data_IF_165235841843
#
_entry.id   IF_165235841843
#
_cell.length_a   1.000
_cell.length_b   1.000
_cell.length_c   1.000
_cell.angle_alpha   90.00
_cell.angle_beta   90.00
_cell.angle_gamma   90.00
#
_symmetry.space_group_name_H-M   'P 1'
#
loop_
_entity.id
_entity.type
_entity.pdbx_description
1 polymer ?
#
# COMPACT_ATOMS: atom_id res chain seq x y z
N UNK A 1 -40.69 -25.74 60.97
CA UNK A 1 -38.96 -25.60 60.87
C UNK A 1 -38.09 -25.73 59.91
N UNK A 2 -38.16 -26.59 59.01
CA UNK A 2 -37.10 -26.83 57.91
C UNK A 2 -37.20 -26.10 56.81
N UNK A 3 -38.45 -25.18 56.42
CA UNK A 3 -38.57 -24.29 55.46
C UNK A 3 -37.68 -22.99 55.72
N UNK A 4 -37.87 -22.69 57.25
CA UNK A 4 -37.76 -21.09 57.25
C UNK A 4 -35.44 -21.55 57.46
N UNK A 5 -34.98 -22.67 58.19
CA UNK A 5 -33.64 -22.59 58.13
C UNK A 5 -33.12 -22.24 56.73
N UNK A 6 -33.70 -23.36 55.27
CA UNK A 6 -32.96 -22.60 54.18
C UNK A 6 -33.37 -21.83 53.68
N UNK A 7 -34.22 -20.55 54.15
CA UNK A 7 -34.43 -19.48 53.75
C UNK A 7 -33.42 -18.46 54.30
N UNK A 8 -33.21 -18.78 55.27
CA UNK A 8 -31.77 -17.87 56.43
C UNK A 8 -30.78 -18.27 55.65
N UNK A 9 -30.26 -19.46 55.34
CA UNK A 9 -29.18 -19.85 54.66
C UNK A 9 -29.08 -18.84 52.99
N UNK A 10 -30.02 -18.68 51.86
CA UNK A 10 -29.92 -18.11 50.92
C UNK A 10 -29.96 -16.98 51.25
N UNK A 11 -30.32 -16.32 52.21
CA UNK A 11 -29.95 -14.66 52.28
C UNK A 11 -28.54 -14.51 52.82
N UNK A 12 -28.08 -15.02 53.63
CA UNK A 12 -26.39 -14.91 53.54
C UNK A 12 -25.54 -14.87 52.29
N UNK A 13 -26.19 -15.65 51.16
CA UNK A 13 -25.39 -15.88 50.06
C UNK A 13 -25.07 -15.39 49.08
N UNK A 14 -26.36 -13.68 50.14
CA UNK A 14 -26.13 -12.61 48.69
C UNK A 14 -25.56 -11.50 49.44
N UNK A 15 -24.67 -11.66 50.67
CA UNK A 15 -24.40 -10.58 51.05
C UNK A 15 -22.38 -10.88 51.09
N UNK A 16 -22.04 -11.17 50.03
CA UNK A 16 -20.57 -11.10 50.27
C UNK A 16 -20.38 -11.04 48.76
N UNK A 17 -20.48 -10.34 48.41
CA UNK A 17 -19.67 -9.33 46.77
C UNK A 17 -20.15 -8.10 46.87
N UNK A 18 -19.23 -7.56 48.24
CA UNK A 18 -18.12 -5.96 48.07
C UNK A 18 -17.33 -6.53 47.13
N UNK A 19 -16.84 -5.77 45.63
CA UNK A 19 -16.14 -6.18 44.71
C UNK A 19 -15.21 -5.09 45.62
N UNK A 20 -14.24 -5.69 46.58
CA UNK A 20 -12.98 -4.71 46.86
C UNK A 20 -12.33 -3.98 45.43
N UNK A 21 -12.55 -3.05 45.04
CA UNK A 21 -11.59 -2.61 44.37
C UNK A 21 -10.16 -2.02 44.35
N UNK A 22 -9.74 -3.16 44.38
CA UNK A 22 -8.09 -4.09 44.46
C UNK A 22 -7.28 -2.30 44.36
N UNK A 23 -7.34 -1.41 45.51
CA UNK A 23 -6.84 -0.67 45.73
C UNK A 23 -5.39 -1.29 46.19
N UNK A 24 -4.61 -2.12 45.86
CA UNK A 24 -2.99 -2.70 46.20
C UNK A 24 -2.29 -1.82 45.65
N UNK A 25 -1.56 -0.72 46.24
CA UNK A 25 -0.39 0.24 45.76
C UNK A 25 -0.72 1.25 46.30
N UNK A 26 -2.13 2.04 46.04
CA UNK A 26 -2.18 3.34 46.54
C UNK A 26 -1.69 3.87 48.08
N UNK A 27 -2.16 2.94 48.56
CA UNK A 27 -1.94 3.21 50.26
C UNK A 27 -0.26 3.55 50.36
N UNK A 28 0.95 3.24 49.67
CA UNK A 28 2.09 4.19 49.65
C UNK A 28 2.14 5.13 49.04
N UNK A 29 1.32 5.80 47.98
CA UNK A 29 1.77 7.18 47.75
C UNK A 29 0.88 8.07 48.49
N UNK A 30 1.35 9.20 49.34
CA UNK A 30 0.11 9.79 49.21
C UNK A 30 -0.46 11.28 48.55
N UNK A 31 -1.08 10.46 48.57
CA UNK A 31 -1.87 11.21 47.18
C UNK A 31 -2.44 12.79 47.11
N UNK A 32 -1.82 13.32 48.59
CA UNK A 32 -1.41 14.56 48.09
C UNK A 32 -0.43 15.36 47.11
N UNK A 33 0.34 13.82 46.88
CA UNK A 33 1.65 14.41 45.88
C UNK A 33 1.76 14.31 44.30
N UNK A 34 0.23 13.74 43.75
CA UNK A 34 0.00 13.55 42.79
C UNK A 34 -1.33 14.35 42.05
N UNK A 35 -1.74 15.15 41.15
CA UNK A 35 -3.16 15.77 40.41
C UNK A 35 -2.98 14.78 39.38
N UNK A 36 -3.81 13.82 39.31
CA UNK A 36 -4.53 13.17 38.10
C UNK A 36 -5.51 14.35 37.24
N UNK A 37 -5.05 14.52 35.86
CA UNK A 37 -5.79 15.35 35.02
C UNK A 37 -5.76 14.77 33.82
N UNK A 38 -7.07 15.47 33.16
CA UNK A 38 -7.23 14.93 31.38
C UNK A 38 -6.86 16.72 30.77
N UNK A 39 -5.81 15.92 29.61
CA UNK A 39 -6.50 17.53 28.68
C UNK A 39 -7.12 16.73 27.59
N UNK A 40 -8.28 17.36 27.25
CA UNK A 40 -8.50 16.54 25.62
C UNK A 40 -8.34 17.11 24.50
N UNK A 41 -7.77 18.19 24.58
CA UNK A 41 -7.74 19.56 23.36
C UNK A 41 -6.17 19.85 23.51
N UNK A 42 -5.16 18.90 23.00
CA UNK A 42 -3.17 20.01 22.59
C UNK A 42 -3.56 20.54 21.61
N UNK A 43 -3.49 21.58 21.19
CA UNK A 43 -3.71 22.57 20.30
C UNK A 43 -2.52 21.91 19.47
N UNK A 44 -2.98 21.69 18.06
CA UNK A 44 -2.40 20.95 16.75
C UNK A 44 -2.85 22.06 15.63
N UNK A 45 -1.56 21.81 14.39
CA UNK A 45 -1.85 22.28 13.16
C UNK A 45 -1.94 21.08 12.08
N UNK A 46 -3.15 20.92 11.46
CA UNK A 46 -3.01 19.75 10.22
C UNK A 46 -3.01 20.01 8.81
N UNK A 47 -2.33 20.02 7.93
CA UNK A 47 -2.77 20.20 6.39
C UNK A 47 -2.02 19.08 5.81
N UNK A 48 -2.02 19.43 4.09
CA UNK A 48 -1.60 18.34 3.65
C UNK A 48 -0.39 18.80 2.38
N UNK A 49 0.59 17.86 2.39
CA UNK A 49 1.49 17.79 1.73
C UNK A 49 1.99 16.57 0.52
N UNK A 50 2.59 17.18 -0.45
CA UNK A 50 3.19 16.05 -1.78
C UNK A 50 4.00 14.93 -0.31
N UNK A 51 3.90 13.62 -0.93
CA UNK A 51 5.02 12.93 -0.55
C UNK A 51 5.46 12.38 -2.01
N UNK A 52 6.94 13.22 -1.69
CA UNK A 52 7.77 13.32 -3.35
C UNK A 52 8.76 12.12 -3.12
N UNK A 53 9.50 11.02 -1.79
CA UNK A 53 10.49 10.22 -1.68
C UNK A 53 10.05 8.93 -1.17
N UNK A 54 8.75 8.47 -2.11
CA UNK A 54 8.45 7.27 -2.28
C UNK A 54 9.29 6.41 -2.72
N UNK A 55 9.67 5.70 -2.03
CA UNK A 55 10.93 4.49 -2.80
C UNK A 55 9.86 3.10 -3.48
N UNK A 56 10.02 2.84 -4.81
CA UNK A 56 9.20 2.04 -5.46
C UNK A 56 9.49 0.58 -5.83
N UNK A 57 11.04 0.93 -5.27
CA UNK A 57 11.65 -0.68 -5.76
C UNK A 57 11.09 -1.70 -5.04
N UNK A 58 11.05 -3.03 -5.96
CA UNK A 58 10.70 -4.29 -5.41
C UNK A 58 9.08 -4.19 -4.39
N UNK A 59 8.19 -3.37 -5.19
CA UNK A 59 7.31 -3.30 -4.51
C UNK A 59 6.05 -4.58 -4.10
N UNK A 60 5.49 -4.55 -3.42
CA UNK A 60 4.52 -5.48 -3.04
C UNK A 60 3.51 -6.00 -4.23
N UNK A 61 3.48 -5.05 -4.73
CA UNK A 61 2.06 -5.07 -6.16
C UNK A 61 3.00 -4.57 -7.22
N UNK A 62 3.19 -4.58 -8.14
CA UNK A 62 3.27 -3.88 -9.74
C UNK A 62 2.05 -3.57 -10.23
N UNK A 63 1.96 -2.43 -10.06
CA UNK A 63 0.77 -1.31 -10.45
C UNK A 63 0.55 -0.60 -11.59
N UNK A 64 -0.48 -0.96 -12.51
CA UNK A 64 -0.82 0.26 -14.25
C UNK A 64 -1.81 0.18 -14.15
N UNK A 65 -1.98 1.21 -15.20
CA UNK A 65 -3.54 2.19 -15.33
C UNK A 65 -3.75 3.36 -14.74
N UNK A 66 -4.67 4.00 -14.58
CA UNK A 66 -5.12 5.07 -14.11
C UNK A 66 -7.27 5.46 -13.77
N UNK A 67 -6.83 6.36 -13.03
CA UNK A 67 -8.45 6.23 -12.55
C UNK A 67 -9.25 7.54 -12.47
N UNK A 68 -9.91 8.32 -12.77
CA UNK A 68 -10.25 10.07 -11.97
C UNK A 68 -10.93 9.62 -10.73
N UNK A 69 -10.48 10.47 -9.70
CA UNK A 69 -10.79 10.79 -8.69
C UNK A 69 -11.66 12.02 -8.51
N UNK A 70 -12.63 12.38 -8.07
CA UNK A 70 -13.15 13.94 -8.21
C UNK A 70 -12.48 14.44 -7.17
N UNK A 71 -11.97 14.11 -5.93
CA UNK A 71 -11.35 15.06 -5.19
C UNK A 71 -9.39 14.88 -5.22
N UNK A 72 -9.22 13.66 -5.79
CA UNK A 72 -7.39 13.52 -5.88
C UNK A 72 -7.33 14.01 -7.15
N UNK A 73 -7.72 13.87 -8.35
CA UNK A 73 -7.42 13.98 -9.49
C UNK A 73 -7.19 12.89 -10.10
N UNK A 74 -6.23 12.78 -10.86
CA UNK A 74 -5.89 11.20 -11.66
C UNK A 74 -4.35 10.77 -11.55
N UNK A 75 -4.84 10.32 -10.70
CA UNK A 75 -3.12 9.02 -10.62
C UNK A 75 -2.48 8.11 -11.77
N UNK A 76 -1.67 8.24 -12.13
CA UNK A 76 -1.36 7.15 -13.48
C UNK A 76 -0.38 6.03 -12.56
N UNK A 77 -0.32 4.81 -13.29
CA UNK A 77 0.61 4.17 -12.36
C UNK A 77 1.15 2.87 -13.64
N UNK A 78 2.56 2.86 -13.89
CA UNK A 78 3.56 1.78 -14.56
C UNK A 78 4.37 1.42 -14.11
N UNK A 79 4.83 0.04 -14.87
CA UNK A 79 5.63 -0.28 -13.71
C UNK A 79 7.15 -0.99 -15.14
N UNK A 80 8.37 -0.64 -14.64
CA UNK A 80 9.30 -1.48 -15.23
C UNK A 80 9.84 -2.90 -14.13
N UNK A 81 10.19 -3.92 -15.54
CA UNK A 81 10.84 -5.22 -14.35
C UNK A 81 11.69 -6.05 -15.11
N UNK A 82 12.45 -6.78 -14.51
CA UNK A 82 13.65 -7.48 -15.28
C UNK A 82 12.77 -9.16 -15.19
N UNK A 83 13.04 -10.31 -16.15
CA UNK A 83 12.73 -11.31 -16.04
C UNK A 83 14.29 -12.12 -15.99
N UNK A 84 13.67 -13.17 -15.36
CA UNK A 84 15.05 -14.54 -15.67
C UNK A 84 14.36 -15.50 -16.47
N UNK A 85 15.54 -16.75 -17.05
CA UNK A 85 15.38 -17.30 -17.93
C UNK A 85 15.03 -19.11 -16.57
N UNK A 86 13.81 -19.65 -17.07
CA UNK A 86 13.60 -20.56 -15.97
C UNK A 86 14.69 -21.94 -16.33
N UNK A 87 14.86 -22.00 -17.55
CA UNK A 87 16.87 -22.52 -17.76
C UNK A 87 17.78 -21.81 -18.66
N UNK A 88 18.92 -21.87 -17.76
CA UNK A 88 19.98 -21.32 -18.96
C UNK A 88 20.48 -22.26 -19.86
N UNK A 89 21.03 -21.71 -20.90
CA UNK A 89 21.38 -22.10 -22.21
C UNK A 89 20.38 -23.25 -22.63
N UNK A 90 19.21 -22.61 -23.23
CA UNK A 90 17.83 -23.45 -23.58
C UNK A 90 18.58 -24.19 -25.09
N UNK A 91 17.76 -25.45 -24.99
CA UNK A 91 18.09 -25.92 -26.25
C UNK A 91 15.87 -26.22 -26.87
N UNK A 92 16.32 -25.92 -28.11
CA UNK A 92 14.94 -25.61 -28.49
C UNK A 92 14.62 -26.73 -29.45
N UNK A 93 15.94 -27.31 -29.91
CA UNK A 93 16.12 -28.23 -31.12
C UNK A 93 15.91 -27.79 -32.49
N UNK A 94 15.70 -28.81 -33.44
CA UNK A 94 16.09 -28.57 -34.69
C UNK A 94 14.94 -27.92 -35.33
N UNK A 95 15.34 -26.62 -36.37
CA UNK A 95 14.13 -25.79 -36.54
C UNK A 95 13.10 -24.85 -35.71
N UNK A 96 13.13 -24.84 -34.61
CA UNK A 96 12.34 -24.30 -33.64
C UNK A 96 11.58 -22.93 -34.48
N UNK A 97 10.11 -23.08 -33.78
CA UNK A 97 9.43 -22.11 -33.86
C UNK A 97 8.40 -21.68 -33.12
N UNK A 98 8.58 -20.29 -32.98
CA UNK A 98 7.50 -19.72 -31.77
C UNK A 98 6.28 -19.38 -32.59
N UNK A 99 4.94 -20.32 -31.94
CA UNK A 99 3.80 -20.32 -31.95
C UNK A 99 3.18 -19.01 -31.41
N UNK A 100 3.39 -18.82 -29.71
CA UNK A 100 2.76 -17.66 -29.36
C UNK A 100 3.76 -17.64 -28.00
N UNK A 101 3.12 -16.45 -27.69
CA UNK A 101 4.17 -15.81 -26.20
C UNK A 101 3.14 -14.95 -25.92
N UNK A 102 2.60 -15.55 -24.46
CA UNK A 102 1.82 -14.25 -23.59
C UNK A 102 2.64 -14.14 -21.75
N UNK A 103 2.27 -13.30 -21.55
CA UNK A 103 2.67 -12.50 -20.43
C UNK A 103 1.72 -12.77 -19.26
N UNK A 104 1.46 -13.46 -18.50
CA UNK A 104 0.97 -13.77 -17.41
C UNK A 104 1.10 -12.87 -15.90
N UNK A 105 0.00 -12.26 -15.64
CA UNK A 105 -0.36 -10.65 -14.64
C UNK A 105 -1.28 -11.61 -13.88
N UNK A 106 -0.84 -12.02 -12.84
CA UNK A 106 -2.26 -12.61 -11.53
C UNK A 106 -2.26 -11.43 -10.73
N UNK A 107 -4.05 -11.23 -10.85
CA UNK A 107 -4.44 -9.91 -10.01
C UNK A 107 -3.97 -10.41 -8.75
N UNK A 108 -3.97 -9.13 -8.32
CA UNK A 108 -3.88 -8.67 -6.31
C UNK A 108 -4.78 -7.88 -6.49
N UNK A 109 -5.00 -7.22 -7.23
CA UNK A 109 -6.38 -6.07 -6.56
C UNK A 109 -6.52 -5.42 -7.71
N UNK A 110 -7.60 -4.10 -7.23
CA UNK A 110 -7.84 -3.47 -8.61
C UNK A 110 -8.55 -2.47 -7.61
N UNK A 111 -8.52 -1.35 -8.34
CA UNK A 111 -8.85 0.36 -7.98
C UNK A 111 -9.96 1.13 -8.87
N UNK A 112 -11.10 1.65 -8.86
CA UNK A 112 -11.96 2.10 -9.96
C UNK A 112 -13.25 1.52 -10.11
N UNK A 113 -13.27 1.58 -11.81
CA UNK A 113 -14.47 0.81 -12.74
C UNK A 113 -14.22 -0.31 -13.64
N UNK A 114 -14.08 -1.14 -13.33
CA UNK A 114 -13.60 -2.41 -13.90
C UNK A 114 -14.35 -2.80 -15.30
N UNK A 115 -15.37 -1.95 -15.44
CA UNK A 115 -16.38 -2.03 -16.36
C UNK A 115 -16.01 -1.35 -17.85
N UNK A 116 -15.29 -0.41 -17.21
CA UNK A 116 -14.68 0.02 -18.96
C UNK A 116 -13.52 -0.33 -19.61
N UNK A 117 -12.98 0.04 -20.50
CA UNK A 117 -12.12 -0.60 -21.35
C UNK A 117 -10.75 0.01 -20.78
N UNK A 118 -10.17 -1.11 -21.37
CA UNK A 118 -8.28 -0.82 -20.06
C UNK A 118 -7.61 -0.95 -21.37
N UNK A 119 -6.85 0.08 -21.97
CA UNK A 119 -5.83 -0.07 -22.85
C UNK A 119 -4.64 -0.51 -21.98
N UNK A 120 -3.61 -1.32 -22.12
CA UNK A 120 -2.39 -1.58 -22.16
C UNK A 120 -1.12 -1.96 -23.10
N UNK A 121 -0.27 -1.53 -22.80
CA UNK A 121 0.87 -1.42 -23.34
C UNK A 121 2.27 -2.11 -22.62
N UNK A 122 2.66 -2.87 -23.75
CA UNK A 122 4.23 -3.68 -23.39
C UNK A 122 5.05 -3.33 -24.27
N UNK A 123 6.34 -2.93 -23.59
CA UNK A 123 7.49 -2.50 -24.03
C UNK A 123 8.68 -3.42 -23.75
N UNK A 124 9.51 -3.72 -24.49
CA UNK A 124 11.22 -4.13 -24.38
C UNK A 124 11.49 -2.60 -23.32
N UNK A 125 12.20 -2.91 -22.37
CA UNK A 125 13.38 -1.53 -21.64
C UNK A 125 14.39 -1.69 -22.52
N UNK A 126 14.80 -0.03 -23.04
CA UNK A 126 16.04 0.52 -23.57
C UNK A 126 16.78 0.68 -21.99
N UNK A 127 16.49 0.87 -21.53
CA UNK A 127 17.86 0.99 -19.96
C UNK A 127 17.75 -0.28 -19.09
N UNK A 128 18.92 -0.47 -18.59
CA UNK A 128 19.84 -1.89 -17.27
C UNK A 128 18.89 -1.25 -16.14
N UNK A 129 17.53 -2.31 -15.87
CA UNK A 129 17.66 -1.76 -14.45
C UNK A 129 18.89 -2.34 -13.13
N UNK A 130 19.11 -1.25 -12.89
CA UNK A 130 20.38 -1.65 -11.90
C UNK A 130 20.00 -2.03 -10.60
N UNK A 131 21.30 -1.67 -9.95
CA UNK A 131 20.88 -1.97 -8.48
C UNK A 131 20.28 -0.80 -7.44
N UNK A 132 19.90 0.26 -7.82
CA UNK A 132 19.31 1.73 -7.32
C UNK A 132 18.02 1.46 -6.61
N UNK A 133 18.46 2.41 -6.02
CA UNK A 133 16.70 3.02 -5.32
C UNK A 133 16.15 3.60 -6.66
N UNK A 134 15.12 3.09 -6.79
CA UNK A 134 14.07 3.59 -7.95
C UNK A 134 12.46 4.45 -6.33
N UNK A 135 12.26 5.76 -6.98
CA UNK A 135 11.62 6.15 -6.58
C UNK A 135 9.99 6.33 -7.63
N UNK A 136 9.30 6.73 -7.06
CA UNK A 136 7.62 6.87 -7.62
C UNK A 136 8.13 7.26 -9.27
N UNK A 137 8.66 9.05 -9.00
CA UNK A 137 9.24 9.43 -10.30
C UNK A 137 10.45 8.76 -10.87
N UNK A 138 10.73 7.75 -11.06
CA UNK A 138 11.88 6.91 -11.88
C UNK A 138 11.31 6.97 -13.11
N UNK A 139 11.78 6.84 -13.91
CA UNK A 139 11.54 6.34 -15.51
C UNK A 139 12.39 5.67 -16.20
N UNK A 140 12.24 4.71 -16.85
CA UNK A 140 13.17 3.71 -17.20
C UNK A 140 12.69 3.76 -18.83
N UNK A 141 13.82 3.87 -19.80
CA UNK A 141 13.39 4.43 -21.29
C UNK A 141 12.63 2.89 -22.02
N UNK A 142 11.63 3.49 -22.63
CA UNK A 142 10.43 2.39 -23.48
C UNK A 142 11.14 2.31 -25.03
N UNK A 143 11.80 1.35 -25.33
CA UNK A 143 11.65 0.45 -26.64
C UNK A 143 10.81 0.04 -27.28
N UNK A 144 11.24 -1.21 -27.81
CA UNK A 144 10.19 -1.81 -28.70
C UNK A 144 8.87 -2.29 -28.08
N UNK A 145 8.14 -1.76 -29.11
CA UNK A 145 6.56 -2.30 -28.40
C UNK A 145 6.19 -3.33 -28.68
N UNK A 146 5.69 -4.57 -27.48
CA UNK A 146 5.59 -6.14 -27.67
C UNK A 146 4.07 -6.27 -27.75
N UNK A 147 3.23 -5.34 -27.31
CA UNK A 147 1.77 -5.37 -27.29
C UNK A 147 1.17 -4.21 -26.61
N UNK A 148 0.34 -3.69 -27.80
CA UNK A 148 -0.51 -2.31 -27.60
C UNK A 148 -2.07 -3.13 -27.96
N UNK A 149 -2.81 -2.94 -26.62
CA UNK A 149 -4.23 -3.35 -27.47
C UNK A 149 -5.25 -3.27 -26.02
N UNK A 150 -6.37 -2.93 -26.28
CA UNK A 150 -7.51 -2.48 -25.55
C UNK A 150 -8.96 -3.64 -24.84
N UNK A 151 -9.42 -3.55 -24.25
CA UNK A 151 -10.20 -4.89 -23.95
C UNK A 151 -10.75 -4.48 -22.43
N UNK A 152 -11.79 -5.70 -21.85
CA UNK A 152 -12.42 -4.94 -21.08
C UNK A 152 -12.20 -6.18 -20.15
N UNK A 153 -10.95 -6.24 -18.99
CA UNK A 153 -10.28 -7.30 -18.41
C UNK A 153 -11.56 -7.73 -17.29
N UNK A 154 -11.23 -9.30 -17.08
CA UNK A 154 -12.51 -9.77 -16.34
C UNK A 154 -11.87 -10.24 -15.06
N UNK A 155 -11.24 -9.03 -14.48
CA UNK A 155 -10.29 -9.42 -13.05
C UNK A 155 -10.90 -10.06 -11.79
N UNK A 156 -10.68 -11.09 -11.42
CA UNK A 156 -11.39 -11.69 -10.07
C UNK A 156 -12.41 -12.76 -10.36
N UNK A 157 -12.44 -13.78 -9.78
CA UNK A 157 -13.22 -15.03 -9.59
C UNK A 157 -14.39 -14.63 -8.85
N UNK A 158 -15.54 -15.03 -9.53
CA UNK A 158 -16.82 -14.67 -9.11
C UNK A 158 -17.62 -16.38 -9.02
N UNK A 159 -18.44 -16.77 -8.10
CA UNK A 159 -18.89 -17.86 -8.54
C UNK A 159 -20.34 -17.67 -8.43
N UNK A 160 -20.76 -18.29 -9.39
CA UNK A 160 -21.89 -17.80 -9.73
C UNK A 160 -23.51 -18.54 -8.69
N UNK A 161 -24.42 -18.43 -8.35
CA UNK A 161 -25.24 -19.28 -7.37
C UNK A 161 -25.79 -20.31 -8.07
N UNK A 162 -25.36 -20.82 -9.78
CA UNK A 162 -25.33 -21.74 -10.39
C UNK A 162 -24.39 -23.03 -10.33
N UNK A 163 -23.18 -22.64 -9.46
CA UNK A 163 -21.99 -23.19 -9.00
C UNK A 163 -20.93 -22.63 -10.02
N UNK A 164 -21.24 -22.02 -11.12
CA UNK A 164 -20.32 -21.48 -12.32
C UNK A 164 -19.65 -20.76 -11.91
N UNK A 165 -17.77 -20.62 -11.90
CA UNK A 165 -16.93 -19.71 -11.99
C UNK A 165 -16.56 -18.53 -13.21
N UNK A 166 -16.79 -17.53 -12.71
CA UNK A 166 -16.58 -16.57 -14.03
C UNK A 166 -15.79 -15.29 -13.47
N UNK A 167 -14.73 -14.81 -14.45
CA UNK A 167 -13.69 -13.99 -13.91
C UNK A 167 -12.67 -14.87 -14.24
N UNK A 168 -11.60 -13.94 -14.28
CA UNK A 168 -10.12 -14.45 -14.36
C UNK A 168 -9.27 -14.21 -13.51
N UNK A 169 -8.29 -15.26 -12.97
CA UNK A 169 -7.43 -15.04 -11.71
C UNK A 169 -5.78 -14.14 -11.88
N UNK A 170 -5.80 -13.78 -13.85
CA UNK A 170 -4.64 -13.46 -14.12
C UNK A 170 -5.28 -12.79 -15.53
N UNK A 171 -4.38 -11.68 -15.52
CA UNK A 171 -4.38 -10.84 -17.14
C UNK A 171 -3.43 -11.76 -17.77
N UNK A 172 -4.04 -12.07 -19.20
CA UNK A 172 -2.84 -12.73 -20.32
C UNK A 172 -3.09 -11.51 -21.84
N UNK A 173 -1.80 -11.34 -21.52
CA UNK A 173 -1.38 -10.28 -22.81
C UNK A 173 -0.69 -10.96 -24.18
N UNK A 174 -1.47 -11.23 -24.94
CA UNK A 174 -0.32 -11.57 -25.99
C UNK A 174 0.83 -11.18 -26.73
N UNK A 175 2.47 -11.57 -26.61
CA UNK A 175 3.17 -10.72 -27.04
C UNK A 175 3.37 -10.59 -28.37
N UNK A 176 4.35 -10.18 -29.40
CA UNK A 176 4.86 -10.23 -30.51
C UNK A 176 5.97 -11.32 -30.07
N UNK A 177 5.45 -12.95 -31.51
CA UNK A 177 5.99 -13.92 -31.42
C UNK A 177 7.31 -13.76 -31.69
N UNK A 178 7.12 -12.84 -32.97
CA UNK A 178 8.20 -12.67 -34.01
C UNK A 178 9.94 -11.98 -33.17
N UNK A 179 9.56 -11.23 -32.00
CA UNK A 179 10.68 -10.67 -31.25
C UNK A 179 11.48 -11.91 -30.10
N UNK A 180 9.99 -12.22 -29.70
CA UNK A 180 10.73 -13.53 -28.75
C UNK A 180 11.35 -14.53 -29.96
N UNK A 181 10.97 -14.96 -30.86
CA UNK A 181 11.89 -15.85 -32.01
C UNK A 181 13.38 -15.20 -32.01
N UNK A 182 13.66 -13.56 -32.31
CA UNK A 182 14.70 -13.34 -32.38
C UNK A 182 15.57 -13.33 -31.59
N UNK A 183 14.41 -12.89 -30.13
CA UNK A 183 15.29 -12.70 -28.88
C UNK A 183 16.23 -13.82 -27.96
N UNK A 184 15.24 -14.96 -28.17
CA UNK A 184 15.21 -16.05 -27.07
C UNK A 184 15.63 -17.07 -28.24
N UNK A 185 14.87 -17.69 -28.80
CA UNK A 185 14.75 -18.87 -29.70
C UNK A 185 16.18 -18.90 -30.99
N UNK A 186 16.17 -17.97 -31.56
CA UNK A 186 17.41 -17.13 -32.29
C UNK A 186 18.68 -17.34 -32.03
N UNK A 187 18.47 -16.77 -30.46
CA UNK A 187 19.53 -16.40 -29.81
C UNK A 187 20.35 -17.18 -29.61
N UNK A 188 19.45 -18.70 -28.93
CA UNK A 188 20.15 -19.69 -28.18
C UNK A 188 21.06 -20.56 -29.21
N UNK A 189 21.15 -20.28 -30.79
CA UNK A 189 22.42 -20.91 -31.59
C UNK A 189 22.94 -19.53 -31.97
N UNK A 190 22.47 -18.53 -32.40
CA UNK A 190 22.94 -17.47 -33.25
C UNK A 190 24.03 -16.83 -32.00
N UNK A 191 23.55 -16.66 -30.70
CA UNK A 191 24.93 -15.84 -29.81
C UNK A 191 23.98 -16.58 -28.10
N UNK A 192 24.68 -17.54 -28.06
CA UNK A 192 24.36 -18.27 -27.10
C UNK A 192 24.77 -18.18 -26.02
N UNK A 193 25.77 -17.03 -25.57
CA UNK A 193 26.09 -16.68 -24.52
C UNK A 193 25.41 -15.50 -23.71
N UNK A 194 24.46 -14.82 -24.41
CA UNK A 194 23.46 -13.86 -23.98
C UNK A 194 22.19 -14.97 -23.23
N UNK A 195 22.36 -15.78 -23.39
CA UNK A 195 21.05 -17.17 -22.28
C UNK A 195 21.93 -18.16 -21.30
N UNK A 196 23.37 -18.25 -21.43
CA UNK A 196 24.48 -19.07 -20.34
C UNK A 196 24.01 -18.82 -19.64
N UNK A 197 23.37 -17.54 -18.77
CA UNK A 197 23.01 -17.07 -17.35
C UNK A 197 22.31 -16.10 -17.48
N UNK A 198 21.59 -15.77 -15.48
CA UNK A 198 20.93 -14.89 -16.24
C UNK A 198 21.95 -13.67 -15.86
N UNK A 199 22.79 -13.02 -15.22
CA UNK A 199 23.53 -12.39 -15.49
C UNK A 199 23.69 -11.77 -16.69
N UNK A 200 23.91 -12.81 -17.85
CA UNK A 200 24.19 -11.87 -19.28
C UNK A 200 22.85 -12.30 -19.64
N UNK A 201 21.62 -12.92 -19.90
CA UNK A 201 20.40 -12.39 -19.95
C UNK A 201 19.66 -10.96 -19.65
N UNK A 202 20.15 -10.34 -18.28
CA UNK A 202 19.62 -9.45 -17.74
C UNK A 202 20.68 -8.18 -18.36
N UNK A 203 21.44 -7.85 -18.88
CA UNK A 203 22.32 -7.15 -19.61
C UNK A 203 21.89 -6.87 -21.06
N UNK A 204 21.45 -8.08 -21.87
CA UNK A 204 21.35 -7.90 -22.88
C UNK A 204 19.72 -7.76 -22.82
N UNK A 205 18.68 -8.59 -22.23
CA UNK A 205 16.87 -8.39 -22.54
C UNK A 205 16.45 -6.49 -21.22
N UNK A 206 17.29 -6.50 -20.71
CA UNK A 206 17.38 -5.36 -19.47
C UNK A 206 15.82 -5.55 -19.01
N UNK A 207 14.59 -6.11 -19.82
CA UNK A 207 13.23 -6.41 -18.98
C UNK A 207 12.50 -5.81 -19.83
N UNK A 208 11.16 -5.17 -19.22
CA UNK A 208 9.70 -5.14 -19.52
C UNK A 208 9.21 -4.23 -19.38
N UNK A 209 8.73 -3.23 -19.66
CA UNK A 209 7.48 -1.64 -19.30
C UNK A 209 6.42 -1.96 -19.69
N UNK A 210 5.37 -1.98 -18.46
CA UNK A 210 3.86 -1.87 -18.66
C UNK A 210 3.36 -0.66 -18.42
N UNK A 211 2.76 -0.11 -19.63
CA UNK A 211 1.92 1.04 -19.20
C UNK A 211 0.63 0.96 -19.72
N UNK A 212 -0.10 1.77 -18.68
CA UNK A 212 -1.59 2.12 -19.41
C UNK A 212 -1.63 2.84 -19.96
N UNK A 213 -2.97 2.59 -20.94
CA UNK A 213 -3.48 4.35 -21.78
C UNK A 213 -3.60 5.46 -20.61
N UNK A 214 -4.06 6.67 -20.96
CA UNK A 214 -4.41 7.80 -20.34
C UNK A 214 -5.75 8.10 -20.15
N UNK A 215 -6.34 7.13 -20.35
CA UNK A 215 -8.27 7.43 -20.66
C UNK A 215 -8.51 6.09 -19.77
N UNK A 216 -7.61 5.63 -19.33
CA UNK A 216 -8.23 3.79 -18.54
C UNK A 216 -8.89 4.49 -17.02
N UNK A 217 -10.08 4.06 -16.62
CA UNK A 217 -10.52 4.72 -15.67
C UNK A 217 -10.36 3.07 -14.27
N UNK A 218 -9.42 2.25 -14.39
CA UNK A 218 -9.10 1.42 -13.38
C UNK A 218 -7.74 1.43 -13.12
N UNK A 219 -7.17 1.29 -12.23
CA UNK A 219 -5.69 0.73 -11.93
C UNK A 219 -5.40 -0.82 -11.24
N UNK A 220 -4.82 -1.35 -11.97
CA UNK A 220 -5.05 -2.45 -11.17
C UNK A 220 -3.32 -2.74 -10.88
N UNK A 221 -3.43 -4.05 -9.59
CA UNK A 221 -2.57 -4.52 -9.13
C UNK A 221 -2.10 -5.94 -9.24
N UNK A 222 -1.07 -6.42 -9.74
CA UNK A 222 -0.28 -7.73 -9.98
C UNK A 222 0.87 -8.29 -8.50
N UNK A 223 0.58 -9.43 -9.03
CA UNK A 223 1.21 -9.80 -7.65
C UNK A 223 3.02 -10.86 -8.33
N UNK A 224 3.96 -10.14 -8.18
CA UNK A 224 4.91 -10.51 -8.64
C UNK A 224 5.50 -11.74 -8.25
N UNK A 225 4.96 -12.19 -7.05
CA UNK A 225 5.44 -13.10 -6.14
C UNK A 225 4.45 -14.85 -6.71
N UNK A 226 3.76 -14.78 -7.18
CA UNK A 226 2.70 -15.60 -7.64
C UNK A 226 3.26 -16.39 -8.75
N UNK A 227 3.55 -17.92 -8.73
CA UNK A 227 4.18 -18.75 -9.34
C UNK A 227 3.97 -18.60 -10.57
N UNK A 228 2.50 -18.22 -10.93
CA UNK A 228 1.92 -17.99 -12.22
C UNK A 228 2.34 -16.66 -12.92
N UNK A 229 3.10 -15.90 -12.15
CA UNK A 229 3.64 -14.51 -12.85
C UNK A 229 4.91 -15.14 -13.76
N UNK A 230 4.75 -14.91 -15.01
CA UNK A 230 5.48 -15.02 -16.11
C UNK A 230 5.46 -14.71 -17.51
N UNK A 231 6.52 -14.75 -18.24
CA UNK A 231 6.13 -14.72 -19.52
C UNK A 231 6.31 -15.85 -20.40
N UNK A 232 5.27 -16.82 -20.87
CA UNK A 232 5.53 -17.86 -21.76
C UNK A 232 5.30 -18.23 -22.70
N UNK A 233 6.52 -19.02 -23.64
CA UNK A 233 6.54 -18.85 -24.83
C UNK A 233 6.45 -20.30 -25.26
N UNK A 234 5.68 -20.54 -26.00
CA UNK A 234 4.68 -21.94 -26.76
C UNK A 234 5.88 -22.03 -28.07
N UNK A 235 6.62 -22.94 -28.69
CA UNK A 235 7.24 -22.99 -29.98
C UNK A 235 6.82 -24.54 -30.28
N UNK A 236 7.26 -25.20 -31.41
CA UNK A 236 7.21 -26.27 -32.12
C UNK A 236 8.44 -26.46 -32.54
N UNK A 237 9.27 -27.77 -32.80
CA UNK A 237 10.38 -27.96 -33.44
C UNK A 237 10.00 -29.07 -34.42
N UNK A 238 11.22 -29.91 -35.13
CA UNK A 238 10.93 -31.34 -35.91
C UNK A 238 10.37 -32.05 -35.21
N UNK A 239 10.80 -32.42 -34.11
CA UNK A 239 10.30 -33.77 -33.17
C UNK A 239 9.52 -33.77 -32.45
N UNK A 240 9.17 -32.34 -32.27
CA UNK A 240 7.26 -32.20 -32.08
C UNK A 240 6.45 -31.87 -32.99
N UNK A 241 6.62 -31.29 -33.96
CA UNK A 241 6.34 -31.72 -35.40
C UNK A 241 6.04 -33.05 -35.85
N UNK A 242 6.98 -33.76 -35.95
CA UNK A 242 6.90 -35.57 -36.19
C UNK A 242 5.78 -36.29 -35.24
N UNK A 243 5.53 -35.76 -33.83
CA UNK A 243 5.14 -36.73 -32.83
C UNK A 243 3.42 -36.64 -33.36
N UNK A 244 3.07 -37.76 -33.99
CA UNK A 244 1.85 -37.68 -34.28
C UNK A 244 1.09 -38.90 -33.02
N UNK A 245 1.10 -38.54 -31.55
CA UNK A 245 0.69 -39.62 -31.07
C UNK A 245 0.00 -38.70 -30.29
N UNK A 246 -0.30 -37.11 -30.53
CA UNK A 246 -0.80 -36.45 -29.94
C UNK A 246 -1.82 -35.27 -30.75
N UNK A 247 -2.01 -35.77 -31.94
CA UNK A 247 -2.69 -35.40 -33.01
C UNK A 247 -2.21 -33.55 -33.08
N UNK A 248 -1.31 -33.11 -32.98
CA UNK A 248 -0.07 -31.78 -33.45
C UNK A 248 -0.66 -30.84 -32.46
N UNK A 249 -0.85 -31.05 -30.96
CA UNK A 249 -1.30 -30.80 -29.75
C UNK A 249 0.06 -29.51 -29.15
N UNK A 250 0.67 -30.98 -29.26
CA UNK A 250 2.23 -30.93 -28.47
C UNK A 250 2.90 -29.55 -28.59
N UNK A 251 3.16 -28.71 -27.54
CA UNK A 251 4.03 -27.73 -27.15
C UNK A 251 5.41 -27.88 -26.61
N UNK A 252 6.09 -27.30 -27.36
CA UNK A 252 7.51 -27.19 -26.22
C UNK A 252 7.03 -25.64 -25.40
N UNK A 253 7.31 -25.76 -24.38
CA UNK A 253 6.92 -24.41 -22.93
C UNK A 253 8.76 -23.64 -22.91
N UNK A 254 8.70 -22.68 -22.65
CA UNK A 254 10.18 -22.09 -22.18
C UNK A 254 9.52 -20.87 -21.31
N UNK A 255 9.71 -20.29 -20.23
CA UNK A 255 9.07 -19.22 -19.45
C UNK A 255 10.33 -18.30 -19.17
N UNK A 256 9.98 -17.05 -19.05
CA UNK A 256 10.79 -15.87 -18.24
C UNK A 256 9.97 -15.52 -17.26
N UNK A 257 11.23 -15.73 -15.86
CA UNK A 257 10.64 -15.55 -14.84
C UNK A 257 10.42 -14.85 -13.80
N UNK A 258 9.34 -13.99 -12.78
CA UNK A 258 9.43 -13.32 -12.03
C UNK A 258 10.00 -14.08 -10.90
N UNK A 259 11.67 -13.31 -10.29
CA UNK A 259 11.49 -13.87 -8.88
C UNK A 259 11.69 -12.73 -7.76
N UNK A 260 11.83 -12.44 -6.94
CA UNK A 260 12.39 -12.02 -5.96
C UNK A 260 13.81 -11.01 -5.85
N UNK A 261 14.95 -11.92 -6.88
CA UNK A 261 15.77 -11.38 -7.13
C UNK A 261 16.00 -10.25 -8.13
N UNK A 262 14.95 -10.11 -9.11
CA UNK A 262 15.03 -9.35 -9.75
C UNK A 262 14.42 -7.82 -9.38
N UNK A 263 15.04 -6.90 -10.22
CA UNK A 263 14.46 -5.56 -10.49
C UNK A 263 12.99 -5.36 -10.80
N UNK A 264 12.42 -4.85 -9.91
CA UNK A 264 11.12 -3.93 -10.62
C UNK A 264 11.02 -2.94 -9.90
N UNK A 265 10.31 -1.99 -10.17
CA UNK A 265 9.20 -0.69 -9.32
C UNK A 265 8.38 -0.12 -10.01
N UNK A 266 7.39 0.42 -9.55
CA UNK A 266 6.70 1.42 -10.19
C UNK A 266 7.10 2.73 -10.53
N UNK A 267 6.10 3.34 -11.62
CA UNK A 267 6.48 4.83 -11.86
C UNK A 267 5.30 5.61 -12.12
N UNK A 268 5.10 6.56 -10.94
CA UNK A 268 3.69 6.99 -10.32
C UNK A 268 3.72 8.48 -10.72
N UNK A 269 2.85 8.40 -11.23
CA UNK A 269 2.25 10.39 -11.46
C UNK A 269 1.14 10.39 -11.03
N UNK A 270 0.63 11.98 -10.81
CA UNK A 270 -0.22 12.39 -9.89
C UNK A 270 -0.68 13.63 -10.85
N UNK A 271 -1.93 13.70 -11.40
CA UNK A 271 -2.40 14.57 -12.07
C UNK A 271 -3.63 15.47 -10.99
N UNK A 272 -3.22 16.65 -10.77
CA UNK A 272 -4.37 17.18 -9.66
C UNK A 272 -4.95 18.29 -10.76
N UNK A 273 -4.87 18.84 -12.04
CA UNK A 273 -5.32 19.66 -12.24
C UNK A 273 -7.33 20.03 -12.42
N UNK A 274 -7.93 18.47 -11.90
CA UNK A 274 -9.43 17.97 -11.31
C UNK A 274 -9.39 17.83 -9.98
N UNK A 275 -8.52 17.64 -9.35
CA UNK A 275 -8.64 17.62 -8.09
C UNK A 275 -9.56 18.57 -7.19
N UNK A 276 -10.12 18.45 -6.15
CA UNK A 276 -10.64 19.21 -5.33
C UNK A 276 -9.91 19.99 -4.09
N UNK A 277 -9.01 20.18 -3.93
CA UNK A 277 -7.87 20.97 -3.03
C UNK A 277 -6.33 21.48 -3.83
N UNK A 278 -5.81 22.12 -3.64
CA UNK A 278 -4.43 22.56 -3.85
C UNK A 278 -3.59 22.69 -2.67
N UNK A 279 -2.84 21.69 -2.80
CA UNK A 279 -1.58 21.77 -1.91
C UNK A 279 -0.46 22.79 -1.65
N UNK A 280 -0.67 23.90 -2.78
CA UNK A 280 0.13 25.01 -2.61
C UNK A 280 -0.73 25.99 -1.80
N UNK A 281 -2.03 25.82 -1.54
CA UNK A 281 -2.65 26.73 -1.23
C UNK A 281 -3.19 26.52 0.46
N UNK A 282 -2.41 25.23 1.01
CA UNK A 282 -2.31 24.72 2.40
C UNK A 282 -2.53 25.17 3.33
N UNK A 283 -3.47 26.31 4.70
CA UNK A 283 -2.86 26.73 5.59
C UNK A 283 -2.45 26.45 6.99
N UNK A 284 -1.02 26.53 6.35
CA UNK A 284 0.14 25.65 7.34
C UNK A 284 0.06 26.64 9.19
N UNK A 285 -0.64 27.47 9.41
CA UNK A 285 -0.25 28.51 10.58
C UNK A 285 -1.64 28.18 11.16
N UNK A 286 -2.47 27.91 10.47
CA UNK A 286 -4.47 27.78 11.08
C UNK A 286 -4.52 26.54 11.53
N UNK A 287 -4.17 25.54 9.87
CA UNK A 287 -4.20 24.68 10.03
C UNK A 287 -5.64 24.25 8.59
N UNK A 288 -6.19 23.09 8.30
CA UNK A 288 -6.83 22.94 7.52
C UNK A 288 -8.50 22.06 8.29
N UNK A 289 -9.35 22.42 7.74
CA UNK A 289 -10.58 21.71 8.27
C UNK A 289 -11.08 20.55 7.38
N UNK A 290 -10.09 20.26 6.27
CA UNK A 290 -9.95 18.95 5.34
C UNK A 290 -8.84 18.61 5.12
N UNK A 291 -7.94 17.69 5.41
CA UNK A 291 -7.11 17.20 4.96
C UNK A 291 -6.55 15.71 4.34
N UNK A 292 -5.82 15.42 3.37
CA UNK A 292 -5.91 14.55 2.34
C UNK A 292 -4.79 13.23 2.61
N UNK A 293 -5.37 12.29 2.32
CA UNK A 293 -4.43 11.16 2.75
C UNK A 293 -4.28 9.96 1.17
N UNK A 294 -3.58 10.24 0.62
CA UNK A 294 -3.58 8.95 -0.57
C UNK A 294 -2.41 8.59 -0.69
N UNK A 295 -2.78 7.07 -0.95
CA UNK A 295 -1.35 5.81 -1.44
C UNK A 295 -0.79 6.66 -2.92
N UNK A 296 0.11 5.88 -3.18
CA UNK A 296 1.19 6.02 -4.37
C UNK A 296 2.04 7.06 -4.50
N UNK A 297 2.24 7.47 -3.13
CA UNK A 297 3.27 9.09 -3.14
C UNK A 297 2.49 10.30 -3.53
N UNK A 298 0.85 10.32 -3.29
CA UNK A 298 0.18 10.94 -3.74
C UNK A 298 0.07 12.31 -2.66
N UNK A 299 -0.74 12.12 -1.45
CA UNK A 299 -0.73 13.05 -0.45
C UNK A 299 -0.64 12.63 0.72
N UNK A 300 0.10 13.34 1.51
CA UNK A 300 -0.17 12.48 3.34
C UNK A 300 -0.34 13.93 3.92
N UNK A 301 -0.85 13.61 5.14
CA UNK A 301 -1.90 14.58 6.17
C UNK A 301 -0.67 15.11 7.32
N UNK A 302 0.12 16.41 7.31
CA UNK A 302 1.13 16.65 8.28
C UNK A 302 0.62 17.20 9.42
N UNK A 303 1.28 16.69 10.46
CA UNK A 303 0.41 17.08 11.95
C UNK A 303 1.85 18.19 12.76
N UNK A 304 0.80 19.55 13.32
CA UNK A 304 2.60 19.76 13.96
C UNK A 304 1.36 19.62 15.40
N UNK A 305 2.63 19.55 16.23
CA UNK A 305 1.69 19.39 17.88
C UNK A 305 2.50 20.43 18.69
N UNK A 306 2.94 21.49 18.45
CA UNK A 306 2.99 22.50 19.21
C UNK A 306 2.54 23.26 19.72
N UNK A 307 0.85 22.57 20.25
CA UNK A 307 0.87 22.73 22.02
C UNK A 307 1.47 22.05 22.65
N UNK A 308 1.99 21.36 22.54
CA UNK A 308 2.69 20.22 23.86
C UNK A 308 3.88 20.95 24.50
N UNK A 309 4.74 22.16 23.62
CA UNK A 309 5.46 23.45 23.95
C UNK A 309 4.90 23.94 25.32
N UNK A 310 4.22 24.18 25.37
CA UNK A 310 3.35 24.82 26.57
C UNK A 310 2.80 23.80 27.61
N UNK A 311 2.96 22.28 27.88
CA UNK A 311 3.07 21.54 28.89
C UNK A 311 4.72 20.80 29.29
N UNK A 312 5.64 21.12 28.35
CA UNK A 312 6.67 20.64 28.35
C UNK A 312 7.81 20.91 30.00
N UNK A 313 7.42 22.24 30.30
CA UNK A 313 7.90 22.42 31.63
C UNK A 313 6.88 22.32 32.86
N UNK A 314 6.10 21.28 32.58
CA UNK A 314 4.82 21.27 33.36
C UNK A 314 5.49 20.11 34.46
N UNK A 315 6.30 19.71 34.31
CA UNK A 315 6.70 18.21 34.66
C UNK A 315 5.66 17.39 34.91
N UNK A 316 4.74 17.19 33.63
CA UNK A 316 3.54 16.12 33.41
C UNK A 316 4.29 14.90 33.25
N UNK A 317 3.80 13.76 33.64
CA UNK A 317 4.40 12.43 33.35
C UNK A 317 2.72 11.65 32.09
N UNK A 318 3.01 11.77 31.36
CA UNK A 318 1.72 11.03 30.28
C UNK A 318 1.51 9.53 30.25
N UNK A 319 0.84 9.54 30.80
CA UNK A 319 0.24 7.94 31.10
C UNK A 319 -0.57 7.17 30.22
N UNK A 320 -0.99 8.67 29.40
CA UNK A 320 -2.09 7.64 28.22
C UNK A 320 -1.98 9.04 27.22
N UNK A 321 -1.86 8.39 25.73
CA UNK A 321 -2.15 10.13 24.79
C UNK A 321 -2.82 9.10 23.27
N UNK A 322 -3.92 9.77 22.75
CA UNK A 322 -4.74 9.12 21.95
C UNK A 322 -4.78 9.71 20.95
N UNK A 323 -4.34 9.96 19.56
CA UNK A 323 -4.77 11.05 18.50
C UNK A 323 -5.97 10.29 17.70
N UNK A 324 -6.78 10.93 17.35
CA UNK A 324 -8.06 10.65 17.06
C UNK A 324 -8.13 11.23 15.53
N UNK A 325 -8.44 10.58 14.45
CA UNK A 325 -7.75 10.82 12.86
C UNK A 325 -9.51 10.58 12.29
N UNK A 326 -10.81 11.30 12.69
CA UNK A 326 -11.99 10.90 11.77
C UNK A 326 -11.34 11.25 10.39
N UNK A 327 -12.39 10.27 9.50
CA UNK A 327 -13.08 10.32 8.16
C UNK A 327 -13.67 10.76 7.79
N UNK A 328 -13.77 11.84 6.81
CA UNK A 328 -15.00 12.64 6.34
C UNK A 328 -16.07 11.76 5.60
N UNK A 329 -17.44 11.90 6.35
CA UNK A 329 -18.45 10.97 6.19
C UNK A 329 -18.92 10.58 4.74
N UNK A 330 -19.14 10.09 4.25
CA UNK A 330 -19.42 9.69 2.43
C UNK A 330 -18.06 9.63 1.48
N UNK A 331 -16.86 10.38 1.96
CA UNK A 331 -16.03 10.43 1.46
C UNK A 331 -15.00 9.26 0.35
N UNK A 332 -15.80 7.96 1.12
CA UNK A 332 -15.34 6.81 1.34
C UNK A 332 -16.21 5.82 0.76
N UNK A 333 -17.66 6.11 0.02
CA UNK A 333 -18.33 5.19 -0.43
C UNK A 333 -17.89 4.53 -1.67
N UNK A 334 -17.24 5.05 -2.91
CA UNK A 334 -16.93 5.22 -4.16
C UNK A 334 -15.38 4.57 -4.06
N UNK A 335 -14.42 5.15 -3.16
CA UNK A 335 -13.27 5.28 -3.32
C UNK A 335 -12.96 4.64 -1.92
N UNK A 336 -12.50 3.42 -1.23
CA UNK A 336 -11.98 2.62 -0.44
C UNK A 336 -10.73 3.57 0.60
N UNK A 337 -11.40 3.72 1.80
CA UNK A 337 -10.18 4.43 2.77
C UNK A 337 -9.07 2.97 3.47
N UNK A 338 -7.81 3.96 2.89
CA UNK A 338 -7.08 2.55 3.38
C UNK A 338 -6.71 1.82 5.03
N UNK A 339 -6.80 0.37 4.85
CA UNK A 339 -7.62 -0.03 6.05
C UNK A 339 -6.59 0.12 7.90
N UNK A 340 -5.14 0.89 6.95
CA UNK A 340 -4.28 1.34 7.98
C UNK A 340 -3.90 2.55 7.77
N UNK A 341 -3.76 3.28 8.62
CA UNK A 341 -1.95 4.84 9.01
C UNK A 341 -1.03 4.28 9.36
N UNK A 342 0.57 4.58 9.18
CA UNK A 342 1.34 4.92 10.23
C UNK A 342 1.37 6.15 10.62
N UNK A 343 2.23 6.09 11.66
CA UNK A 343 2.39 7.71 12.05
C UNK A 343 4.21 7.72 11.58
N UNK A 344 4.59 8.72 11.40
CA UNK A 344 6.15 8.75 11.41
C UNK A 344 6.41 10.48 12.12
N UNK A 345 7.67 10.17 12.59
CA UNK A 345 8.07 11.44 13.02
C UNK A 345 9.19 12.33 12.23
N UNK A 346 9.32 13.25 11.96
CA UNK A 346 9.41 14.17 10.91
C UNK A 346 10.74 15.14 11.56
N UNK A 347 12.08 14.98 11.44
CA UNK A 347 13.25 15.21 11.41
C UNK A 347 13.83 16.10 10.55
N UNK A 348 13.71 17.33 10.18
CA UNK A 348 14.34 17.27 8.95
C UNK A 348 14.49 16.82 7.35
N UNK A 349 15.16 15.97 6.80
CA UNK A 349 14.34 15.42 6.11
C UNK A 349 13.98 13.97 6.14
N UNK A 350 14.40 13.15 7.85
CA UNK A 350 14.58 12.11 8.49
C UNK A 350 12.35 12.13 8.46
N UNK A 351 12.59 10.94 8.05
CA UNK A 351 10.56 10.12 8.33
C UNK A 351 11.36 8.82 8.99
N UNK A 352 11.07 8.66 9.73
CA UNK A 352 11.23 7.45 10.91
C UNK A 352 9.53 7.05 11.54
N UNK A 353 9.08 6.24 11.98
CA UNK A 353 8.62 5.42 12.46
C UNK A 353 8.41 6.01 13.73
N UNK A 354 7.57 6.69 14.82
CA UNK A 354 7.76 6.83 16.27
C UNK A 354 8.03 5.38 16.96
N UNK A 355 8.17 5.67 18.14
CA UNK A 355 9.20 4.78 18.82
C UNK A 355 7.68 3.66 19.48
N UNK A 356 6.41 4.19 20.04
CA UNK A 356 5.49 3.56 20.28
C UNK A 356 5.38 2.31 19.25
N UNK A 357 6.15 2.06 18.16
CA UNK A 357 6.04 1.67 17.23
C UNK A 357 6.51 -0.15 17.83
N UNK A 358 7.59 0.54 18.31
CA UNK A 358 8.52 -1.25 19.02
C UNK A 358 7.80 -2.09 20.20
N UNK A 359 6.82 -1.58 20.58
CA UNK A 359 5.91 -2.44 21.50
C UNK A 359 5.06 -3.00 20.97
N UNK A 360 4.86 -2.67 19.42
CA UNK A 360 3.85 -3.61 18.91
C UNK A 360 2.76 -2.96 17.81
N UNK A 361 1.72 -2.62 17.73
CA UNK A 361 0.93 -1.98 17.14
C UNK A 361 0.37 -0.87 18.09
N UNK A 362 0.44 -0.16 17.13
CA UNK A 362 -0.13 1.68 17.53
C UNK A 362 -1.26 1.88 17.78
N UNK A 363 -2.19 1.01 16.66
CA UNK A 363 -3.48 1.05 16.63
C UNK A 363 -3.09 1.96 15.09
N UNK A 364 -4.28 2.79 14.58
CA UNK A 364 -4.18 3.06 12.99
C UNK A 364 -5.13 2.41 12.36
N UNK A 365 -6.00 1.78 12.58
CA UNK A 365 -6.68 0.94 11.50
C UNK A 365 -8.03 1.52 11.62
N UNK A 366 -8.39 1.42 10.73
CA UNK A 366 -9.47 2.16 9.98
C UNK A 366 -10.98 1.37 11.14
N UNK A 367 -11.85 2.01 11.88
CA UNK A 367 -12.66 1.45 12.00
C UNK A 367 -14.04 2.55 11.84
N UNK A 368 -14.29 1.61 10.75
CA UNK A 368 -16.43 2.34 10.53
C UNK A 368 -16.91 1.88 11.32
N UNK A 369 -18.22 2.70 11.59
CA UNK A 369 -19.14 3.10 12.57
C UNK A 369 -20.76 3.17 12.00
N UNK A 370 -21.86 2.59 11.49
CA UNK A 370 -22.62 2.63 11.20
C UNK A 370 -23.08 2.58 9.35
N UNK A 371 -24.23 3.02 9.19
CA UNK A 371 -24.70 2.82 7.85
C UNK A 371 -24.25 3.73 6.87
N UNK A 372 -23.44 5.08 7.15
CA UNK A 372 -22.75 5.60 6.24
C UNK A 372 -21.46 5.55 6.07
N UNK A 373 -20.53 4.57 6.61
CA UNK A 373 -19.07 4.14 6.91
C UNK A 373 -18.24 5.20 7.39
N UNK A 374 -19.05 6.13 8.31
CA UNK A 374 -18.59 6.91 9.16
C UNK A 374 -17.52 6.29 10.00
N UNK A 375 -16.01 6.85 10.08
CA UNK A 375 -15.18 6.37 10.73
C UNK A 375 -14.52 7.10 11.43
N UNK A 376 -12.95 6.08 11.98
CA UNK A 376 -11.91 6.91 12.42
C UNK A 376 -10.42 5.60 12.51
N UNK A 377 -9.30 6.46 11.99
CA UNK A 377 -8.41 6.02 13.22
C UNK A 377 -8.29 6.35 13.99
N UNK A 378 -7.35 5.84 15.06
CA UNK A 378 -7.23 5.94 16.18
C UNK A 378 -5.54 5.52 16.88
N UNK A 379 -4.91 6.06 17.08
CA UNK A 379 -3.04 5.99 17.33
C UNK A 379 -3.14 6.14 18.82
N UNK A 380 -2.53 4.90 19.62
CA UNK A 380 -1.86 5.23 21.26
C UNK A 380 -0.69 5.86 20.93
N UNK A 381 0.37 6.96 21.04
CA UNK A 381 0.89 7.45 20.81
C UNK A 381 1.42 8.33 22.21
N UNK A 382 1.74 7.64 23.37
CA UNK A 382 1.61 7.65 24.70
C UNK A 382 3.53 8.14 24.67
N UNK A 383 4.20 7.12 24.30
CA UNK A 383 5.48 7.18 24.45
C UNK A 383 6.35 8.42 23.31
N UNK A 384 5.68 8.46 22.31
CA UNK A 384 5.96 9.23 21.80
C UNK A 384 5.74 10.69 22.21
N UNK A 385 4.64 11.16 22.35
CA UNK A 385 4.13 12.18 23.71
C UNK A 385 5.13 12.73 24.59
N UNK A 386 5.28 11.69 25.16
CA UNK A 386 6.34 11.88 26.63
C UNK A 386 7.34 12.16 26.38
N UNK A 387 8.67 11.69 25.09
CA UNK A 387 9.58 11.76 24.46
C UNK A 387 9.14 13.19 23.75
N UNK A 388 8.53 14.04 23.15
CA UNK A 388 7.98 15.71 22.57
C UNK A 388 8.29 16.17 24.04
N UNK A 389 7.64 16.08 25.25
CA UNK A 389 7.66 16.84 26.42
C UNK A 389 9.08 16.78 26.81
N UNK A 390 9.94 15.97 26.56
CA UNK A 390 11.17 15.87 27.27
C UNK A 390 12.71 16.30 26.19
N UNK A 391 11.92 16.61 25.28
CA UNK A 391 12.68 17.65 24.22
C UNK A 391 13.17 19.02 24.54
N UNK A 392 14.35 19.28 23.77
CA UNK A 392 14.71 20.98 23.65
C UNK A 392 13.88 21.95 22.87
N UNK A 393 14.27 23.43 22.69
CA UNK A 393 13.07 23.70 22.40
C UNK A 393 13.53 23.51 21.04
N UNK A 394 14.66 23.15 20.27
CA UNK A 394 14.78 23.34 18.76
C UNK A 394 14.00 21.91 18.43
N UNK A 395 13.88 21.12 19.06
CA UNK A 395 13.32 19.64 18.50
C UNK A 395 11.93 19.87 17.52
N UNK A 396 11.66 19.03 16.19
CA UNK A 396 10.58 19.33 15.94
C UNK A 396 9.33 18.98 16.47
N UNK A 397 8.08 19.14 16.41
CA UNK A 397 6.90 18.28 17.12
C UNK A 397 6.30 18.77 15.66
N UNK A 398 6.47 18.11 14.82
CA UNK A 398 6.37 17.77 13.47
C UNK A 398 6.02 15.82 12.92
N UNK A 399 4.55 15.62 12.89
CA UNK A 399 4.42 14.41 12.62
C UNK A 399 3.69 14.09 11.39
N UNK A 400 3.62 12.91 10.38
CA UNK A 400 3.19 12.71 9.09
C UNK A 400 2.08 11.25 9.24
N UNK A 401 1.12 11.42 9.00
CA UNK A 401 0.38 9.98 8.66
C UNK A 401 0.72 9.99 7.24
N UNK A 402 0.69 8.32 7.29
CA UNK A 402 0.70 7.96 5.62
C UNK A 402 0.39 6.32 5.45
N UNK A 403 -0.48 6.04 4.55
CA UNK A 403 -1.17 4.89 4.07
C UNK A 403 -0.14 4.11 4.37
N UNK A 404 -0.91 3.08 4.76
CA UNK A 404 -0.02 1.16 5.08
C UNK A 404 0.04 1.13 3.54
N UNK A 405 1.64 0.48 3.01
CA UNK A 405 1.36 -0.23 1.59
C UNK A 405 1.78 1.08 0.65
N UNK A 406 1.90 2.04 0.84
CA UNK A 406 2.15 3.22 0.31
C UNK A 406 2.22 2.69 -1.11
N UNK A 407 3.82 2.38 -1.39
CA UNK A 407 3.98 2.28 -2.75
C UNK A 407 3.28 1.31 -3.68
N UNK A 408 2.21 0.89 -3.03
CA UNK A 408 1.47 -0.82 -3.95
C UNK A 408 0.25 -0.51 -3.98
N UNK A 409 -0.40 0.61 -3.24
CA UNK A 409 -1.64 1.08 -2.43
C UNK A 409 -2.27 2.11 -3.22
N UNK A 410 -3.32 2.46 -4.09
CA UNK A 410 -3.78 3.64 -4.38
C UNK A 410 -5.21 4.05 -3.75
N UNK A 411 -5.32 3.26 -2.14
CA UNK A 411 -6.40 4.04 -1.73
C UNK A 411 -6.13 5.16 -1.20
N UNK A 412 -7.24 5.78 -0.91
CA UNK A 412 -7.11 7.33 -0.29
C UNK A 412 -8.32 7.48 0.87
N UNK A 413 -8.42 8.75 1.66
CA UNK A 413 -9.05 8.90 2.59
C UNK A 413 -9.25 10.66 2.43
N UNK A 414 -10.51 11.45 2.89
CA UNK A 414 -10.55 12.53 3.02
C UNK A 414 -10.70 12.60 4.94
N UNK A 415 -9.64 13.29 5.41
CA UNK A 415 -9.98 13.19 6.85
C UNK A 415 -10.47 14.74 7.23
N UNK A 416 -10.76 14.46 8.29
CA UNK A 416 -11.37 15.99 9.27
C UNK A 416 -10.27 16.59 9.75
N UNK A 417 -9.25 17.92 9.69
CA UNK A 417 -8.13 18.09 10.30
C UNK A 417 -8.95 19.46 11.52
N UNK A 418 -7.83 19.70 12.35
CA UNK A 418 -7.48 20.47 13.65
C UNK A 418 -8.59 21.26 12.88
N UNK A 419 -8.90 21.76 12.26
CA UNK A 419 -9.69 23.43 12.00
C UNK A 419 -11.14 23.06 11.64
N UNK A 420 -11.89 22.05 11.46
CA UNK A 420 -13.08 21.06 11.35
C UNK A 420 -14.03 21.69 12.36
N UNK A 421 -15.24 22.28 11.89
CA UNK A 421 -16.11 22.77 13.28
C UNK A 421 -16.87 21.52 13.92
N UNK A 422 -17.06 20.21 13.29
CA UNK A 422 -17.70 19.32 13.65
C UNK A 422 -17.04 18.23 14.04
N UNK A 423 -16.42 17.62 14.06
CA UNK A 423 -15.57 16.35 13.99
C UNK A 423 -14.02 16.88 13.99
N UNK A 424 -13.40 17.65 14.92
CA UNK A 424 -12.09 17.20 14.55
C UNK A 424 -11.11 16.59 14.54
N UNK A 425 -9.86 16.43 13.91
CA UNK A 425 -8.61 15.58 14.55
C UNK A 425 -8.36 16.26 15.78
N UNK A 426 -8.10 14.90 16.64
CA UNK A 426 -7.58 15.35 18.25
C UNK A 426 -6.58 14.47 18.78
N UNK A 427 -6.02 15.19 19.48
CA UNK A 427 -4.78 14.66 20.74
C UNK A 427 -5.71 14.51 21.80
N UNK A 428 -5.90 13.41 22.91
CA UNK A 428 -6.52 13.65 23.57
C UNK A 428 -4.86 13.02 24.78
N UNK A 429 -5.04 13.82 25.94
CA UNK A 429 -4.25 13.21 26.88
C UNK A 429 -4.53 12.86 28.16
N UNK A 430 -4.01 11.65 29.00
CA UNK A 430 -3.79 11.54 30.33
C UNK A 430 -2.89 12.27 31.23
N UNK A 431 -2.78 12.58 31.87
CA UNK A 431 -1.40 13.01 32.64
C UNK A 431 -1.35 12.80 34.04
N UNK A 432 -0.45 12.79 34.88
CA UNK A 432 -0.13 13.09 36.36
C UNK A 432 0.73 14.15 36.58
N UNK A 433 0.69 15.02 37.31
CA UNK A 433 1.29 16.27 37.58
C UNK A 433 1.31 15.96 39.10
N UNK A 434 3.54 16.04 38.98
CA UNK A 434 3.87 15.88 40.59
C UNK A 434 3.49 17.42 41.23
N UNK A 435 2.79 16.99 42.55
CA UNK A 435 2.62 18.59 43.37
C UNK A 435 3.92 19.33 44.17
#
# INVERSE_FOLDING_TARGET
MRRILAAAVLAFAFASCEKSTGEIGLDFVDGSQFAFGTKSEVAMRTHTEAFDSLVTLRPAALLVGSYQDPIFGRPTASFATQLVLSSVAPDFGANPTVDSVFMILPYAGWYGDTTAAFQIKVQRSDSALTDSVYYAFSTAAAGETLCDTSFVPKAGVKTLRTGTRVGETSMFLKLSRQKFQEWIVDASTANPSVLESNAAFLDYFNGLIVSGGPNNETMYQFNPGDASAKVRIFYTNDSIRADTSTAGLDYGVYDLLWTSGVQSFNMITHDRSQASFDLAAQDTVLGESSVYIQGLGGAVTVLNLDGLRALRDSGYVVNYAELVVPVREGSNLKYQAPGGLSVLQVKGSAKTLIRDYQRGSVGGTFSASGVLRKGAYRFEITRHVQDLLGLDTTSSYRMMLIPERMASSPLRAVLHGNADAVEPMSLNLWYTKPN
#
